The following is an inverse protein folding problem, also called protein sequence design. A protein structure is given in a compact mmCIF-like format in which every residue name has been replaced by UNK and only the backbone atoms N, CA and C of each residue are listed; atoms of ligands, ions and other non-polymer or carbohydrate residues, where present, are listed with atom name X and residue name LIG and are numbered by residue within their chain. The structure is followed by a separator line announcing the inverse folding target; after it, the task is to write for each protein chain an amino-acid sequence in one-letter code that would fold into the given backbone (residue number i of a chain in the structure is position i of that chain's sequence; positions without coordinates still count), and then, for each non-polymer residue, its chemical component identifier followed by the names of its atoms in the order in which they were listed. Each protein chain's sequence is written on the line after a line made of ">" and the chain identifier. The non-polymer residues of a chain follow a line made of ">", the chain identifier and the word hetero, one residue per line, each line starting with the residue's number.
data_IF_231948222554
#
_entry.id   IF_231948222554
#
_cell.length_a   1.000
_cell.length_b   1.000
_cell.length_c   1.000
_cell.angle_alpha   90.00
_cell.angle_beta   90.00
_cell.angle_gamma   90.00
#
_symmetry.space_group_name_H-M   'P 1'
#
loop_
_entity.id
_entity.type
_entity.pdbx_description
1 polymer ?
#
# COMPACT_ATOMS: atom_id res chain seq x y z
N UNK A 1 -3.84 19.28 48.56
CA UNK A 1 -2.77 18.13 49.07
C UNK A 1 -3.72 16.88 48.84
N UNK A 2 -4.49 16.12 47.65
CA UNK A 2 -4.90 14.62 47.89
C UNK A 2 -4.44 14.02 46.83
N UNK A 3 -3.67 12.98 47.62
CA UNK A 3 -3.04 11.96 46.34
C UNK A 3 -3.68 10.47 46.55
N UNK A 4 -3.76 10.51 45.25
CA UNK A 4 -4.24 8.62 44.88
C UNK A 4 -3.92 8.51 43.30
N UNK A 5 -2.83 7.18 43.72
CA UNK A 5 -2.41 6.64 42.66
C UNK A 5 -2.37 5.11 43.35
N UNK A 6 -2.23 3.92 42.97
CA UNK A 6 -2.64 3.63 41.61
C UNK A 6 -3.80 2.21 41.51
N UNK A 7 -4.32 1.69 40.80
CA UNK A 7 -4.79 0.89 40.58
C UNK A 7 -4.52 -0.58 39.51
N UNK A 8 -3.60 -1.25 39.99
CA UNK A 8 -2.91 -2.41 38.63
C UNK A 8 -4.46 -3.28 38.46
N UNK A 9 -4.56 -3.52 36.81
CA UNK A 9 -5.59 -4.53 36.49
C UNK A 9 -4.60 -5.40 35.55
N UNK A 10 -4.03 -6.29 36.43
CA UNK A 10 -3.55 -7.65 35.85
C UNK A 10 -5.09 -8.73 35.29
N UNK A 11 -5.07 -9.45 34.02
CA UNK A 11 -5.91 -9.81 33.91
C UNK A 11 -5.26 -10.81 32.79
N UNK A 12 -5.16 -12.07 32.77
CA UNK A 12 -4.27 -13.55 33.08
C UNK A 12 -4.47 -13.95 32.06
N UNK A 13 -3.46 -15.44 31.44
CA UNK A 13 -3.22 -16.27 30.47
C UNK A 13 -4.44 -17.31 30.17
N UNK A 14 -4.29 -17.19 28.98
CA UNK A 14 -4.70 -19.11 28.89
C UNK A 14 -4.54 -19.14 26.96
N UNK A 15 -3.90 -20.62 27.17
CA UNK A 15 -4.30 -21.41 26.02
C UNK A 15 -3.08 -22.47 24.45
N UNK A 16 -2.70 -22.71 24.75
CA UNK A 16 -1.80 -23.82 23.94
C UNK A 16 -3.17 -24.18 23.07
N UNK A 17 -2.84 -24.70 21.72
CA UNK A 17 -2.98 -25.95 20.80
C UNK A 17 -2.15 -25.53 19.84
N UNK A 18 -1.16 -26.65 19.69
CA UNK A 18 -1.30 -28.01 20.20
C UNK A 18 -2.07 -29.03 18.42
N UNK A 19 -1.52 -29.11 17.55
CA UNK A 19 -2.23 -30.26 16.61
C UNK A 19 -1.21 -30.70 15.80
N UNK A 20 -0.91 -32.19 15.95
CA UNK A 20 -0.02 -33.20 15.99
C UNK A 20 -0.99 -33.67 14.28
N UNK A 21 0.38 -34.42 13.18
CA UNK A 21 0.22 -35.13 12.43
C UNK A 21 -1.12 -35.24 11.35
N UNK A 22 -0.37 -35.25 10.02
CA UNK A 22 -0.71 -36.64 8.89
C UNK A 22 0.61 -36.39 7.83
N UNK A 23 0.80 -37.98 8.59
CA UNK A 23 2.02 -38.36 7.40
C UNK A 23 1.05 -39.43 6.54
N UNK A 24 1.15 -39.29 5.39
CA UNK A 24 1.09 -39.49 4.61
C UNK A 24 1.76 -40.98 3.90
N UNK A 25 1.67 -41.99 3.63
CA UNK A 25 2.45 -42.53 2.78
C UNK A 25 1.72 -43.49 1.93
N UNK A 26 2.08 -44.24 1.01
CA UNK A 26 1.52 -45.10 -0.13
C UNK A 26 0.92 -44.86 -0.94
N UNK A 27 0.85 -45.12 -2.16
CA UNK A 27 0.70 -46.08 -2.78
C UNK A 27 1.81 -45.50 -4.32
N UNK A 28 2.34 -46.60 -5.29
CA UNK A 28 3.27 -46.36 -6.10
C UNK A 28 2.70 -47.12 -7.39
N UNK A 29 3.29 -47.21 -8.47
CA UNK A 29 3.20 -48.03 -9.23
C UNK A 29 1.80 -46.91 -10.59
N UNK A 30 2.24 -46.43 -11.63
CA UNK A 30 2.27 -46.69 -12.88
C UNK A 30 3.91 -45.78 -14.02
N UNK A 31 4.13 -46.63 -14.37
CA UNK A 31 5.35 -45.88 -15.70
C UNK A 31 4.32 -46.34 -16.75
N UNK A 32 4.32 -46.13 -17.64
CA UNK A 32 4.22 -46.46 -19.47
C UNK A 32 4.02 -44.97 -20.39
N UNK A 33 4.64 -45.27 -21.18
CA UNK A 33 5.87 -44.57 -21.81
C UNK A 33 5.32 -43.53 -23.14
N UNK A 34 6.12 -42.32 -23.20
CA UNK A 34 6.85 -42.00 -24.30
C UNK A 34 5.63 -42.13 -25.22
N UNK A 35 4.76 -40.68 -25.87
CA UNK A 35 4.11 -40.68 -27.24
C UNK A 35 3.55 -39.51 -27.62
N UNK A 36 3.96 -38.36 -27.48
CA UNK A 36 3.22 -36.98 -27.97
C UNK A 36 3.95 -36.17 -28.79
N UNK A 37 3.49 -35.68 -29.81
CA UNK A 37 4.66 -34.70 -30.62
C UNK A 37 4.41 -33.28 -29.73
N UNK A 38 5.68 -32.74 -30.12
CA UNK A 38 5.72 -31.22 -30.08
C UNK A 38 4.74 -30.56 -30.49
N UNK A 39 4.26 -29.67 -29.89
CA UNK A 39 3.59 -28.21 -29.85
C UNK A 39 4.33 -27.66 -29.30
N UNK A 40 4.87 -26.72 -30.02
CA UNK A 40 5.76 -25.40 -29.45
C UNK A 40 4.50 -24.49 -29.72
N UNK A 41 3.49 -24.68 -28.67
CA UNK A 41 2.29 -23.45 -28.73
C UNK A 41 3.37 -22.58 -28.46
N UNK A 42 3.15 -21.18 -29.44
CA UNK A 42 3.45 -20.20 -29.47
C UNK A 42 3.29 -19.75 -27.77
N UNK A 43 4.27 -18.77 -27.18
CA UNK A 43 4.29 -18.77 -25.23
C UNK A 43 2.53 -18.01 -25.50
N UNK A 44 1.57 -18.27 -24.42
CA UNK A 44 0.21 -18.03 -24.43
C UNK A 44 0.20 -16.48 -23.81
N UNK A 45 0.17 -15.60 -24.27
CA UNK A 45 0.39 -14.11 -24.10
C UNK A 45 -0.69 -14.08 -22.85
N UNK A 46 -0.12 -14.12 -21.34
CA UNK A 46 -0.54 -14.49 -20.13
C UNK A 46 -1.56 -12.83 -20.30
N UNK A 47 -3.23 -13.16 -20.14
CA UNK A 47 -3.38 -11.83 -19.70
C UNK A 47 -3.23 -11.10 -18.93
N UNK A 48 -2.30 -9.58 -18.80
CA UNK A 48 -1.78 -9.01 -17.49
C UNK A 48 -2.60 -8.81 -16.75
N UNK A 49 -2.34 -9.37 -15.30
CA UNK A 49 -3.16 -9.47 -14.54
C UNK A 49 -3.52 -7.79 -13.94
N UNK A 50 -4.47 -7.57 -13.98
CA UNK A 50 -4.77 -6.43 -13.75
C UNK A 50 -3.93 -5.93 -12.06
N UNK A 51 -3.60 -5.20 -11.24
CA UNK A 51 -3.48 -5.19 -10.26
C UNK A 51 -4.33 -5.26 -9.17
N UNK A 52 -4.47 -5.65 -7.89
CA UNK A 52 -5.52 -5.75 -7.18
C UNK A 52 -5.45 -4.70 -6.00
N UNK A 53 -6.79 -4.14 -6.20
CA UNK A 53 -7.52 -2.52 -5.49
C UNK A 53 -6.54 -2.60 -4.22
N UNK A 54 -5.89 -3.91 -3.69
CA UNK A 54 -5.12 -3.62 -1.94
C UNK A 54 -3.51 -2.87 -2.93
N UNK A 55 -2.85 -3.53 -3.95
CA UNK A 55 -1.68 -3.30 -4.30
C UNK A 55 -1.60 -1.86 -5.16
N UNK A 56 -2.57 -1.38 -5.92
CA UNK A 56 -3.05 -0.19 -5.91
C UNK A 56 -3.07 1.14 -4.79
N UNK A 57 -3.26 0.78 -3.72
CA UNK A 57 -4.18 1.44 -2.16
C UNK A 57 -2.28 1.69 -1.82
N UNK A 58 -1.54 0.27 -2.03
CA UNK A 58 -0.64 0.55 -1.27
C UNK A 58 0.68 1.23 -2.25
N UNK A 59 0.77 0.99 -3.52
CA UNK A 59 1.39 2.17 -4.24
C UNK A 59 1.15 3.68 -4.24
N UNK A 60 -0.37 3.64 -4.30
CA UNK A 60 -0.58 5.21 -3.70
C UNK A 60 -0.15 5.69 -2.73
N UNK A 61 -0.29 4.84 -1.47
CA UNK A 61 0.36 5.18 0.17
C UNK A 61 1.75 5.24 -0.04
N UNK A 62 2.63 4.52 -0.96
CA UNK A 62 3.75 4.97 -0.77
C UNK A 62 4.13 6.25 -1.78
N UNK A 63 3.75 6.12 -3.03
CA UNK A 63 3.68 7.97 -3.45
C UNK A 63 3.72 9.24 -2.42
N UNK A 64 2.26 8.55 -1.77
CA UNK A 64 2.27 9.92 -0.41
C UNK A 64 3.45 9.78 0.09
N UNK A 65 4.42 8.68 0.71
CA UNK A 65 5.46 8.64 1.46
C UNK A 65 6.23 9.39 0.86
N UNK A 66 6.34 9.27 -0.26
CA UNK A 66 7.78 10.17 -0.86
C UNK A 66 7.44 11.39 -1.24
N UNK A 67 6.26 11.80 -1.53
CA UNK A 67 5.94 13.32 -1.82
C UNK A 67 5.96 14.06 -0.52
N UNK A 68 5.92 13.39 0.82
CA UNK A 68 5.81 13.62 1.86
C UNK A 68 7.23 13.96 2.32
N UNK A 69 8.27 13.03 1.76
CA UNK A 69 9.86 13.10 2.12
C UNK A 69 10.29 14.14 1.17
N UNK A 70 10.07 14.31 -0.18
CA UNK A 70 10.16 15.29 -0.82
C UNK A 70 10.32 16.82 -0.16
N UNK A 71 9.16 17.04 0.06
CA UNK A 71 8.65 18.13 0.71
C UNK A 71 8.96 18.63 1.95
N UNK A 72 9.46 17.68 2.90
CA UNK A 72 10.13 17.89 3.97
C UNK A 72 11.64 18.28 4.08
N UNK A 73 11.95 17.56 3.11
CA UNK A 73 13.65 17.86 2.81
C UNK A 73 13.63 19.45 2.12
N UNK A 74 13.03 19.89 1.40
CA UNK A 74 13.13 21.13 0.87
C UNK A 74 12.57 22.36 2.13
N UNK A 75 11.59 21.45 2.70
CA UNK A 75 11.64 22.95 4.07
C UNK A 75 12.23 22.51 5.02
N UNK A 76 13.12 21.43 5.49
CA UNK A 76 14.30 21.37 6.21
C UNK A 76 15.51 22.73 5.74
N UNK A 77 15.57 22.20 4.03
CA UNK A 77 16.78 23.09 3.76
C UNK A 77 16.43 24.24 3.22
N UNK A 78 15.06 24.89 3.56
CA UNK A 78 14.90 26.32 3.44
C UNK A 78 14.54 26.74 1.70
N UNK A 79 14.66 25.29 0.64
CA UNK A 79 14.71 25.60 -0.90
C UNK A 79 13.49 25.80 -1.17
N UNK A 80 12.43 26.06 -0.37
CA UNK A 80 10.73 25.92 -1.38
C UNK A 80 11.03 27.06 -1.50
N UNK A 81 10.28 27.77 -2.80
CA UNK A 81 10.22 29.10 -3.66
C UNK A 81 9.47 30.24 -2.59
N UNK A 82 8.61 29.60 -2.02
CA UNK A 82 7.73 30.75 -1.30
C UNK A 82 7.10 30.26 -0.18
N UNK A 83 6.65 30.89 1.04
CA UNK A 83 5.79 30.62 2.20
C UNK A 83 4.34 29.80 1.38
N UNK A 84 4.10 30.12 0.24
CA UNK A 84 2.47 30.65 0.15
C UNK A 84 3.34 29.26 -0.95
N UNK A 85 4.00 28.10 -1.30
CA UNK A 85 3.92 27.19 -1.92
C UNK A 85 3.86 26.13 -1.01
N UNK A 86 4.44 26.53 0.56
CA UNK A 86 4.33 25.92 1.76
C UNK A 86 3.43 25.65 1.83
N UNK A 87 2.60 26.09 2.11
CA UNK A 87 1.17 25.59 2.97
C UNK A 87 -0.09 25.60 1.72
N UNK A 88 0.35 25.29 0.51
CA UNK A 88 -0.22 24.64 -0.81
C UNK A 88 0.40 23.34 -0.29
N UNK A 89 1.56 23.08 -0.36
CA UNK A 89 1.65 22.08 -0.22
C UNK A 89 1.06 20.84 0.98
N UNK A 90 1.18 21.64 1.82
CA UNK A 90 0.38 21.18 3.15
C UNK A 90 -0.94 20.72 2.90
N UNK A 91 -1.59 21.43 2.42
CA UNK A 91 -2.85 21.43 2.13
C UNK A 91 -3.26 19.50 1.05
N UNK A 92 -2.35 20.12 -0.11
CA UNK A 92 -2.59 18.71 -0.76
C UNK A 92 -2.14 18.03 -0.16
N UNK A 93 -1.41 17.24 0.94
CA UNK A 93 -0.61 16.71 1.78
C UNK A 93 -1.85 16.02 2.72
N UNK A 94 -2.74 17.02 3.53
CA UNK A 94 -4.12 16.35 4.03
C UNK A 94 -4.64 16.05 3.05
N UNK A 95 -5.31 17.07 1.74
CA UNK A 95 -6.05 15.90 1.11
C UNK A 95 -5.10 14.37 0.64
N UNK A 96 -4.64 14.29 0.06
CA UNK A 96 -3.82 13.18 -0.27
C UNK A 96 -3.55 12.10 0.97
N UNK A 97 -4.00 12.01 2.16
CA UNK A 97 -4.24 11.86 3.48
C UNK A 97 -5.94 11.11 3.34
N UNK A 98 -6.84 12.07 3.01
CA UNK A 98 -8.16 11.57 3.20
C UNK A 98 -8.37 11.09 2.15
N UNK A 99 -8.11 11.33 0.77
CA UNK A 99 -8.15 10.22 -0.26
C UNK A 99 -7.83 8.89 0.25
N UNK A 100 -6.50 9.07 0.35
CA UNK A 100 -6.02 7.35 0.84
C UNK A 100 -7.14 6.25 2.12
N UNK A 101 -7.62 7.58 2.81
CA UNK A 101 -8.99 6.87 3.70
C UNK A 101 -10.12 6.57 3.05
N UNK A 102 -10.56 7.38 1.91
CA UNK A 102 -11.67 7.55 1.15
C UNK A 102 -11.33 5.77 0.14
N UNK A 103 -10.27 5.98 -0.50
CA UNK A 103 -9.69 4.73 -1.03
C UNK A 103 -9.92 3.55 -0.41
N UNK A 104 -9.16 3.30 1.04
CA UNK A 104 -9.44 2.27 1.69
C UNK A 104 -10.84 1.53 2.22
N UNK A 105 -11.59 2.91 2.14
CA UNK A 105 -12.96 2.36 2.36
C UNK A 105 -13.75 2.24 1.00
N UNK A 106 -13.34 2.23 -0.12
CA UNK A 106 -14.11 2.06 -1.20
C UNK A 106 -13.52 0.61 -1.48
N UNK A 107 -12.22 0.21 -1.33
CA UNK A 107 -11.98 -1.40 -0.85
C UNK A 107 -12.47 -1.96 -0.40
N UNK A 108 -12.86 -1.69 0.85
CA UNK A 108 -13.38 -2.32 1.59
C UNK A 108 -14.92 -2.70 1.53
N UNK A 109 -15.70 -1.89 0.37
CA UNK A 109 -16.95 -1.48 0.26
C UNK A 109 -16.73 -2.86 -1.36
N UNK A 110 -15.53 -3.03 -1.65
CA UNK A 110 -15.54 -3.86 -3.16
C UNK A 110 -15.96 -2.84 -4.12
N UNK A 111 -15.91 -1.69 -4.38
CA UNK A 111 -16.29 -0.50 -5.09
C UNK A 111 -14.57 -0.29 -5.87
N UNK A 112 -14.19 -0.94 -6.98
CA UNK A 112 -13.00 -1.01 -7.26
C UNK A 112 -12.73 0.18 -8.15
N UNK A 113 -13.46 0.47 -9.25
CA UNK A 113 -13.44 1.63 -9.61
C UNK A 113 -13.35 3.11 -9.18
N UNK A 114 -14.01 3.15 -8.08
CA UNK A 114 -13.62 3.85 -7.05
C UNK A 114 -12.41 4.31 -6.46
N UNK A 115 -11.98 2.91 -6.54
CA UNK A 115 -10.39 2.71 -5.76
C UNK A 115 -9.20 3.62 -6.79
N UNK A 116 -9.91 2.94 -8.34
CA UNK A 116 -8.33 2.93 -9.34
C UNK A 116 -9.12 5.16 -8.97
N UNK A 117 -10.07 5.93 -9.34
CA UNK A 117 -10.33 7.09 -9.41
C UNK A 117 -9.24 7.42 -8.29
N UNK A 118 -9.79 7.18 -6.74
CA UNK A 118 -9.07 7.94 -6.08
C UNK A 118 -7.43 7.70 -5.83
N UNK A 119 -6.69 6.91 -6.66
CA UNK A 119 -5.83 6.64 -6.31
C UNK A 119 -5.18 7.20 -7.30
N UNK A 120 -5.77 7.58 -8.73
CA UNK A 120 -5.33 8.03 -9.75
C UNK A 120 -4.91 9.94 -9.12
N UNK A 121 -5.72 10.22 -8.36
CA UNK A 121 -6.11 11.80 -7.87
C UNK A 121 -5.17 11.27 -7.16
N UNK A 122 -4.44 10.69 -5.93
CA UNK A 122 -3.75 10.84 -5.53
C UNK A 122 -1.76 10.86 -5.63
N UNK A 123 -1.95 9.73 -7.10
CA UNK A 123 -0.71 9.89 -8.24
C UNK A 123 -0.57 11.69 -8.11
N UNK A 124 -1.16 12.35 -9.18
CA UNK A 124 -1.30 13.29 -9.76
C UNK A 124 -0.75 14.26 -8.66
N UNK A 125 -2.17 14.41 -7.42
CA UNK A 125 -1.52 15.43 -6.12
C UNK A 125 -0.24 15.01 -5.64
N UNK A 126 0.54 13.91 -5.35
CA UNK A 126 1.73 13.69 -5.34
C UNK A 126 2.65 13.87 -6.15
N UNK A 127 2.46 14.14 -7.47
CA UNK A 127 3.37 14.42 -8.47
C UNK A 127 3.65 15.74 -8.42
N UNK A 128 2.40 16.41 -8.48
CA UNK A 128 2.16 17.91 -8.02
C UNK A 128 3.33 18.64 -6.68
N UNK A 129 2.76 18.01 -5.92
CA UNK A 129 3.68 18.01 -4.26
C UNK A 129 5.36 18.30 -4.91
N UNK A 130 5.32 16.63 -5.16
CA UNK A 130 7.01 16.89 -6.12
C UNK A 130 7.81 17.84 -6.43
N UNK A 131 6.88 18.10 -7.79
CA UNK A 131 7.41 19.19 -8.69
C UNK A 131 7.26 20.52 -7.91
N UNK A 132 6.39 20.84 -6.86
CA UNK A 132 6.44 21.99 -6.32
C UNK A 132 7.46 22.07 -5.35
N UNK A 133 7.63 20.93 -4.30
CA UNK A 133 8.89 21.18 -3.44
C UNK A 133 10.24 21.24 -4.30
N UNK A 134 10.51 20.98 -5.52
CA UNK A 134 11.72 21.45 -6.71
C UNK A 134 11.96 23.00 -7.10
N UNK A 135 10.69 23.24 -6.75
CA UNK A 135 10.85 24.42 -7.52
C UNK A 135 11.97 25.51 -6.62
N UNK A 136 12.81 26.23 -7.45
CA UNK A 136 13.42 27.01 -6.55
C UNK A 136 13.08 28.23 -6.41
N UNK A 137 13.51 28.96 -5.09
CA UNK A 137 13.40 30.37 -4.38
C UNK A 137 14.20 31.28 -6.02
N UNK A 138 13.06 31.86 -6.36
CA UNK A 138 13.53 32.68 -7.45
C UNK A 138 13.38 33.93 -7.23
#
# INVERSE_FOLDING_TARGET
>A
MITLTPTLYTSPDAHHRGRLAAMILLLGCMAWPSGGASAWGAPAERPLEQPSTVTVIREAAHAADHAWEEFHRAAIGGTLASPAVQSRIERQLHEVRALLMEARKAERAHQVESVHVLAQRIFETTNTIIQSSREKKS
#
